data_IF_961396099629
#
_entry.id   IF_961396099629
#
_cell.length_a   1.000
_cell.length_b   1.000
_cell.length_c   1.000
_cell.angle_alpha   90.00
_cell.angle_beta   90.00
_cell.angle_gamma   90.00
#
_symmetry.space_group_name_H-M   'P 1'
#
loop_
_entity.id
_entity.type
_entity.pdbx_description
1 polymer ?
#
# COMPACT_ATOMS: atom_id res chain seq x y z
N UNK A 1 16.38 15.06 -2.69
CA UNK A 1 17.11 15.72 -1.39
C UNK A 1 18.58 14.88 -2.35
N UNK A 2 19.03 16.53 -2.54
CA UNK A 2 20.52 16.19 -3.00
C UNK A 2 21.15 16.06 -1.80
N UNK A 3 21.70 14.47 -1.48
CA UNK A 3 22.53 14.05 -0.63
C UNK A 3 23.74 15.01 -1.03
N UNK A 4 24.72 15.24 0.14
CA UNK A 4 25.76 15.47 -0.49
C UNK A 4 26.97 14.38 -0.71
N UNK A 5 27.92 13.96 -0.97
CA UNK A 5 28.67 13.05 -1.93
C UNK A 5 28.96 12.22 -1.00
N UNK A 6 29.56 12.75 0.30
CA UNK A 6 29.92 11.84 1.48
C UNK A 6 28.22 10.90 1.69
N UNK A 7 27.37 11.66 2.12
CA UNK A 7 26.24 10.76 2.74
C UNK A 7 25.51 9.85 1.40
N UNK A 8 25.70 10.17 0.29
CA UNK A 8 25.29 9.23 -0.80
C UNK A 8 26.24 8.03 -0.64
N UNK A 9 27.49 7.90 -0.65
CA UNK A 9 28.93 6.74 -0.74
C UNK A 9 28.18 6.17 1.45
N UNK A 10 28.06 6.49 2.23
CA UNK A 10 27.43 5.81 3.00
C UNK A 10 26.31 5.16 2.82
N UNK A 11 25.14 5.78 2.14
CA UNK A 11 23.91 4.70 1.82
C UNK A 11 24.13 3.60 1.15
N UNK A 12 24.83 4.07 0.01
CA UNK A 12 25.95 2.79 -1.06
C UNK A 12 26.17 1.77 -0.24
N UNK A 13 26.85 2.04 0.81
CA UNK A 13 27.67 1.20 1.01
C UNK A 13 26.49 -0.06 2.01
N UNK A 14 25.91 0.61 2.99
CA UNK A 14 24.89 0.68 3.42
C UNK A 14 23.57 -0.64 2.52
N UNK A 15 23.30 -0.19 1.25
CA UNK A 15 22.48 -1.03 0.79
C UNK A 15 23.36 -1.73 0.09
N UNK A 16 24.64 -2.23 -0.15
CA UNK A 16 25.61 -2.66 -0.39
C UNK A 16 25.67 -4.27 0.19
N UNK A 17 26.13 -4.32 1.39
CA UNK A 17 25.77 -4.72 2.63
C UNK A 17 24.94 -5.58 2.86
N UNK A 18 23.33 -4.66 2.89
CA UNK A 18 22.15 -5.19 3.20
C UNK A 18 21.76 -6.20 1.83
N UNK A 19 22.38 -6.13 0.94
CA UNK A 19 22.87 -7.32 -0.54
C UNK A 19 22.47 -8.26 -0.26
N UNK A 20 24.23 -8.02 -0.13
CA UNK A 20 24.75 -9.38 0.29
C UNK A 20 24.27 -10.25 1.39
N UNK A 21 23.87 -9.82 2.56
CA UNK A 21 22.95 -10.30 3.57
C UNK A 21 22.01 -10.85 3.23
N UNK A 22 21.20 -10.38 2.35
CA UNK A 22 19.90 -11.36 1.37
C UNK A 22 20.30 -12.36 0.58
N UNK A 23 21.62 -12.09 -0.13
CA UNK A 23 22.07 -13.12 -1.04
C UNK A 23 22.35 -14.30 -0.13
N UNK A 24 23.18 -14.31 0.91
CA UNK A 24 23.32 -15.12 1.97
C UNK A 24 22.11 -16.36 2.80
N UNK A 25 20.65 -15.24 2.75
CA UNK A 25 19.77 -15.75 3.92
C UNK A 25 19.25 -16.67 2.63
N UNK A 26 18.85 -16.86 1.15
CA UNK A 26 18.43 -17.50 0.37
C UNK A 26 19.04 -17.75 -0.90
N UNK A 27 19.17 -18.73 -1.41
CA UNK A 27 19.77 -19.22 -2.63
C UNK A 27 19.30 -18.37 -3.72
N UNK A 28 18.11 -18.27 -3.94
CA UNK A 28 17.60 -17.41 -4.85
C UNK A 28 17.84 -16.33 -5.25
N UNK A 29 17.92 -14.92 -6.30
CA UNK A 29 17.85 -14.28 -7.16
C UNK A 29 17.45 -12.69 -6.15
N UNK A 30 18.28 -12.01 -6.03
CA UNK A 30 17.63 -10.69 -4.92
C UNK A 30 17.86 -9.86 -6.36
N UNK A 31 16.30 -9.44 -6.71
CA UNK A 31 15.49 -8.25 -7.22
C UNK A 31 15.52 -6.99 -6.58
N UNK A 32 15.90 -5.82 -7.41
CA UNK A 32 15.98 -4.67 -7.08
C UNK A 32 14.81 -3.61 -8.02
N UNK A 33 13.73 -3.67 -8.00
CA UNK A 33 12.64 -2.28 -8.21
C UNK A 33 12.91 -1.47 -8.23
N UNK A 34 12.77 -0.73 -8.88
CA UNK A 34 12.94 0.98 -8.93
C UNK A 34 12.11 1.50 -9.63
N UNK A 35 11.19 2.74 -9.37
CA UNK A 35 10.58 3.41 -10.73
C UNK A 35 11.56 4.26 -11.38
N UNK A 36 11.33 3.99 -13.16
CA UNK A 36 11.87 4.38 -14.23
C UNK A 36 12.58 5.97 -14.23
N UNK A 37 11.77 6.54 -13.61
CA UNK A 37 12.16 7.97 -13.50
C UNK A 37 13.62 8.23 -12.59
N UNK A 38 13.86 6.97 -11.91
CA UNK A 38 14.41 7.12 -10.57
C UNK A 38 15.84 6.41 -10.58
N UNK A 39 15.76 5.49 -11.92
CA UNK A 39 16.89 4.68 -12.52
C UNK A 39 18.04 5.15 -12.26
N UNK A 40 18.30 6.35 -12.76
CA UNK A 40 19.71 7.06 -12.76
C UNK A 40 20.15 7.57 -11.89
N UNK A 41 19.16 8.14 -10.25
CA UNK A 41 19.48 8.20 -9.63
C UNK A 41 19.84 6.97 -8.51
N UNK A 42 19.83 5.78 -8.61
CA UNK A 42 20.04 4.55 -7.69
C UNK A 42 21.52 4.29 -7.81
N UNK A 43 22.02 3.97 -6.28
CA UNK A 43 23.58 3.63 -7.17
C UNK A 43 23.71 2.23 -7.57
N UNK A 44 24.86 1.94 -8.55
CA UNK A 44 24.71 0.47 -9.19
C UNK A 44 25.10 -0.72 -7.60
N UNK A 45 24.43 -1.21 -7.53
CA UNK A 45 24.83 -1.92 -6.43
C UNK A 45 24.52 -3.86 -7.04
N UNK A 46 26.02 -4.37 -7.02
CA UNK A 46 26.72 -5.73 -7.06
C UNK A 46 25.54 -6.89 -6.47
N UNK A 47 25.23 -7.89 -7.28
CA UNK A 47 24.59 -8.95 -6.78
C UNK A 47 22.92 -9.10 -6.93
N UNK A 48 21.94 -7.63 -7.31
CA UNK A 48 20.87 -7.91 -7.27
C UNK A 48 20.43 -6.84 -8.95
N UNK A 49 19.53 -8.05 -9.32
CA UNK A 49 19.02 -7.90 -10.81
C UNK A 49 18.33 -6.26 -10.75
N UNK A 50 18.18 -5.68 -11.72
CA UNK A 50 17.63 -4.10 -11.14
C UNK A 50 16.68 -4.36 -12.63
N UNK A 51 15.26 -3.66 -11.97
CA UNK A 51 13.86 -3.95 -13.30
C UNK A 51 13.51 -2.17 -12.44
N UNK A 52 12.98 -1.98 -13.97
CA UNK A 52 12.16 -0.58 -13.66
C UNK A 52 11.33 -0.78 -13.91
N UNK A 53 9.89 -0.12 -13.20
CA UNK A 53 8.91 0.00 -13.26
C UNK A 53 8.43 1.33 -13.87
N UNK A 54 7.23 1.43 -14.47
CA UNK A 54 6.55 3.12 -15.01
C UNK A 54 5.06 2.80 -14.76
N UNK A 55 4.39 3.53 -14.46
CA UNK A 55 2.50 3.43 -14.38
C UNK A 55 1.78 4.54 -13.13
N UNK A 56 0.59 4.23 -13.60
CA UNK A 56 0.00 4.37 -12.54
C UNK A 56 -0.06 3.90 -10.90
N UNK A 57 -0.24 4.06 -10.08
CA UNK A 57 -0.73 2.78 -9.02
C UNK A 57 -1.70 1.87 -9.61
N UNK A 58 -1.79 0.88 -9.30
CA UNK A 58 -1.03 0.34 -8.25
C UNK A 58 0.90 -0.44 -9.21
N UNK A 59 0.94 -0.07 -10.27
CA UNK A 59 2.30 -0.25 -10.74
C UNK A 59 3.66 -0.40 -9.29
N UNK A 60 3.19 0.50 -8.73
CA UNK A 60 4.24 0.88 -7.44
C UNK A 60 4.13 -0.46 -6.18
N UNK A 61 3.20 -1.43 -6.24
CA UNK A 61 2.95 -2.66 -5.24
C UNK A 61 3.97 -3.63 -5.13
N UNK A 62 4.63 -4.01 -4.13
CA UNK A 62 5.50 -5.64 -4.69
C UNK A 62 4.82 -6.84 -5.30
N UNK A 63 3.82 -7.31 -4.81
CA UNK A 63 2.81 -8.26 -5.46
C UNK A 63 2.86 -8.01 -7.07
N UNK A 64 2.48 -6.99 -7.44
CA UNK A 64 2.41 -6.55 -9.04
C UNK A 64 3.90 -6.79 -9.43
N UNK A 65 4.71 -5.81 -9.02
CA UNK A 65 6.44 -6.22 -9.91
C UNK A 65 6.55 -7.93 -9.67
N UNK A 66 6.64 -8.35 -8.70
CA UNK A 66 7.08 -10.09 -8.56
C UNK A 66 6.08 -10.59 -9.95
N UNK A 67 4.88 -10.52 -10.26
CA UNK A 67 4.11 -10.97 -11.14
C UNK A 67 4.64 -10.92 -12.30
N UNK A 68 5.25 -9.87 -12.66
CA UNK A 68 5.76 -9.09 -13.90
C UNK A 68 7.33 -9.91 -14.11
N UNK A 69 7.81 -10.32 -13.05
CA UNK A 69 9.80 -10.47 -12.91
C UNK A 69 9.32 -12.23 -12.48
N UNK A 70 8.76 -12.61 -12.40
CA UNK A 70 8.60 -14.02 -11.51
C UNK A 70 7.43 -14.26 -10.87
N UNK A 71 6.40 -14.90 -11.62
CA UNK A 71 5.23 -15.05 -10.59
C UNK A 71 5.03 -15.77 -9.58
N UNK A 72 4.51 -16.33 -8.50
CA UNK A 72 4.45 -17.10 -7.15
C UNK A 72 4.02 -18.49 -7.38
N UNK A 73 4.61 -19.54 -7.75
CA UNK A 73 3.93 -20.61 -7.54
C UNK A 73 3.88 -21.39 -6.31
N UNK A 74 2.77 -22.35 -6.11
CA UNK A 74 2.83 -23.35 -5.28
C UNK A 74 4.02 -24.15 -4.61
N UNK A 75 4.09 -23.76 -3.18
CA UNK A 75 5.26 -24.02 -2.52
C UNK A 75 6.76 -23.33 -2.47
N UNK A 76 6.52 -22.15 -3.65
CA UNK A 76 8.13 -21.47 -3.55
C UNK A 76 7.48 -19.67 -2.15
N UNK A 77 8.84 -19.78 -2.24
CA UNK A 77 8.71 -17.96 -1.25
C UNK A 77 9.48 -17.17 -1.85
N UNK A 78 8.70 -15.87 -1.75
CA UNK A 78 9.76 -14.57 -2.00
C UNK A 78 9.46 -13.68 -0.81
N UNK A 79 11.12 -13.59 -0.30
CA UNK A 79 11.19 -12.40 0.76
C UNK A 79 11.04 -11.03 -0.22
N UNK A 80 10.28 -10.22 0.66
CA UNK A 80 10.38 -8.90 -0.04
C UNK A 80 10.93 -7.42 1.48
N UNK A 81 12.07 -6.92 0.97
CA UNK A 81 12.46 -5.77 1.71
C UNK A 81 12.02 -4.86 1.54
N UNK A 82 12.10 -3.58 2.34
CA UNK A 82 11.54 -2.60 2.04
C UNK A 82 13.13 -1.83 1.72
N UNK A 83 13.49 -0.48 0.67
CA UNK A 83 14.97 0.10 1.01
C UNK A 83 15.44 0.55 2.09
N UNK A 84 14.88 1.44 2.78
CA UNK A 84 14.46 1.91 4.12
C UNK A 84 15.40 0.75 5.32
N UNK A 85 14.56 -0.51 4.82
CA UNK A 85 14.62 -1.52 6.01
C UNK A 85 15.79 -2.65 5.74
N UNK A 86 16.36 -2.34 4.27
CA UNK A 86 17.54 -2.92 3.55
C UNK A 86 18.93 -2.07 4.35
N UNK A 87 18.38 -0.63 4.20
CA UNK A 87 19.92 -0.03 4.65
C UNK A 87 19.95 -0.23 6.21
N UNK A 88 19.04 -0.27 7.09
CA UNK A 88 18.64 -0.27 8.75
C UNK A 88 19.48 -1.83 8.80
N UNK A 89 19.74 -2.86 7.60
CA UNK A 89 20.41 -4.14 7.48
C UNK A 89 21.69 -4.33 7.69
N UNK A 90 21.84 -3.17 6.68
CA UNK A 90 23.45 -2.84 5.36
C UNK A 90 23.87 -2.28 7.00
N UNK A 91 23.44 -1.54 7.87
CA UNK A 91 23.94 -0.51 8.93
C UNK A 91 24.60 -1.55 10.22
N UNK A 92 23.60 -2.36 10.37
CA UNK A 92 23.77 -3.70 11.52
C UNK A 92 24.68 -4.27 11.07
N UNK A 93 25.33 -4.74 9.98
CA UNK A 93 26.67 -5.32 9.32
C UNK A 93 27.45 -4.79 8.98
N UNK A 94 27.98 -3.69 9.13
CA UNK A 94 28.56 -2.28 8.88
C UNK A 94 29.08 -2.07 10.13
N UNK A 95 28.30 -2.01 10.72
CA UNK A 95 28.48 -1.12 12.22
C UNK A 95 29.03 -1.69 13.55
N UNK A 96 27.93 -2.61 13.36
CA UNK A 96 27.60 -3.90 14.83
C UNK A 96 26.87 -3.04 15.85
N UNK A 97 25.91 -2.16 14.94
CA UNK A 97 24.73 -1.40 16.16
C UNK A 97 23.04 -1.34 15.44
N UNK A 98 22.47 -1.71 15.79
CA UNK A 98 21.08 -1.44 15.61
C UNK A 98 20.51 -0.29 15.50
N UNK A 99 20.11 0.25 14.30
CA UNK A 99 19.52 1.58 14.44
C UNK A 99 18.02 1.56 13.21
N UNK A 100 17.23 1.75 14.25
CA UNK A 100 15.81 1.09 13.79
C UNK A 100 15.11 2.58 13.23
N UNK A 101 16.18 3.95 13.30
CA UNK A 101 15.24 5.24 12.64
C UNK A 101 15.30 5.26 11.07
N UNK A 102 13.86 5.30 10.88
CA UNK A 102 13.22 5.20 9.21
C UNK A 102 13.10 6.72 8.82
N UNK A 103 12.67 7.03 7.55
CA UNK A 103 11.71 8.27 7.55
C UNK A 103 10.51 8.21 7.27
N UNK A 104 9.60 8.34 7.95
CA UNK A 104 7.96 8.50 7.36
C UNK A 104 7.73 9.65 6.42
N UNK A 105 6.81 9.38 5.74
CA UNK A 105 5.68 10.97 5.62
C UNK A 105 4.44 10.92 6.22
N UNK A 106 4.43 12.49 6.51
CA UNK A 106 3.13 12.85 7.11
C UNK A 106 2.20 13.20 6.16
N UNK A 107 0.81 12.89 6.35
CA UNK A 107 -0.03 12.99 5.07
C UNK A 107 -1.44 13.15 5.06
N UNK A 108 -2.40 13.82 4.30
CA UNK A 108 -4.01 13.72 4.15
C UNK A 108 -4.04 14.89 4.58
N UNK A 109 -5.96 15.26 4.08
CA UNK A 109 -6.39 15.96 4.17
C UNK A 109 -6.59 16.82 5.52
N UNK A 110 -6.46 16.36 6.70
CA UNK A 110 -6.12 17.18 8.42
C UNK A 110 -5.27 17.31 8.46
N UNK A 111 -3.66 17.08 7.45
CA UNK A 111 -2.07 17.54 8.40
C UNK A 111 -2.40 18.81 7.78
N UNK A 112 -2.01 19.67 8.67
CA UNK A 112 -1.84 21.04 8.60
C UNK A 112 -0.66 21.34 7.38
N UNK A 113 0.78 20.57 7.77
CA UNK A 113 1.61 20.91 7.32
C UNK A 113 2.35 19.43 7.01
N UNK A 114 1.99 19.03 5.94
CA UNK A 114 2.61 17.53 4.72
C UNK A 114 3.61 17.80 5.18
N UNK A 115 4.95 16.46 5.55
CA UNK A 115 6.16 16.33 5.67
C UNK A 115 7.04 15.17 6.07
N UNK A 116 8.10 15.35 5.59
CA UNK A 116 8.80 13.76 6.08
C UNK A 116 9.53 13.92 7.44
N UNK A 117 9.29 13.09 8.32
CA UNK A 117 9.60 12.97 9.59
C UNK A 117 10.95 11.59 10.03
N UNK A 118 12.14 11.90 10.81
CA UNK A 118 13.21 10.62 11.05
C UNK A 118 12.42 10.72 12.58
N UNK A 119 12.12 9.14 12.68
CA UNK A 119 11.34 8.52 13.53
C UNK A 119 11.77 7.27 14.08
N UNK A 120 11.71 6.75 14.87
CA UNK A 120 12.37 5.38 15.34
C UNK A 120 11.74 4.41 14.98
N UNK A 121 11.60 3.35 14.64
CA UNK A 121 9.78 2.56 13.65
C UNK A 121 9.42 1.99 15.15
N UNK A 122 7.99 2.12 15.17
CA UNK A 122 7.35 1.73 16.11
C UNK A 122 7.17 3.36 17.09
N UNK A 123 7.33 4.45 16.73
CA UNK A 123 7.34 5.73 17.44
C UNK A 123 5.63 5.81 17.35
N UNK A 124 5.32 6.52 18.48
CA UNK A 124 4.36 7.01 19.10
C UNK A 124 3.30 8.04 18.52
N UNK A 125 2.29 8.06 17.71
CA UNK A 125 1.35 8.46 16.82
C UNK A 125 1.29 10.10 17.42
N UNK A 126 1.00 10.15 18.81
CA UNK A 126 0.66 11.16 19.09
C UNK A 126 2.12 12.35 19.19
N UNK A 127 3.25 11.74 19.49
CA UNK A 127 4.45 12.45 19.44
C UNK A 127 4.97 13.14 17.99
N UNK A 128 4.38 12.11 16.88
CA UNK A 128 4.67 12.31 15.74
C UNK A 128 3.70 13.47 15.18
N UNK A 129 2.45 13.42 15.55
CA UNK A 129 1.35 14.37 14.73
C UNK A 129 1.58 15.75 15.61
N UNK A 130 2.19 15.86 16.64
CA UNK A 130 1.88 17.15 17.80
C UNK A 130 1.83 18.69 17.04
N UNK A 131 1.05 19.13 17.18
CA UNK A 131 0.74 20.38 16.60
C UNK A 131 0.85 20.69 15.31
N UNK A 132 0.99 19.41 14.33
CA UNK A 132 0.73 18.96 12.92
C UNK A 132 -0.91 18.69 12.86
N UNK A 133 -1.58 18.23 13.00
CA UNK A 133 -3.17 18.18 13.01
C UNK A 133 -3.85 19.70 13.16
N UNK A 134 -4.59 20.06 11.78
CA UNK A 134 -5.84 20.67 11.94
C UNK A 134 -6.78 20.60 12.85
N UNK A 135 -6.80 21.89 13.38
CA UNK A 135 -7.93 22.39 14.25
C UNK A 135 -9.36 21.54 13.95
N UNK A 136 -10.20 20.48 14.71
CA UNK A 136 -11.63 20.15 14.48
C UNK A 136 -12.06 21.26 14.86
N UNK A 137 -13.54 21.33 14.20
CA UNK A 137 -14.52 21.55 14.72
C UNK A 137 -15.67 20.89 15.52
N UNK A 138 -16.73 21.26 16.68
CA UNK A 138 -16.99 20.52 17.12
C UNK A 138 -17.90 19.44 16.97
N UNK A 139 -17.76 18.36 16.71
CA UNK A 139 -18.58 17.29 16.22
C UNK A 139 -17.99 16.68 15.29
N UNK A 140 -16.65 16.88 14.49
CA UNK A 140 -15.92 16.85 13.99
C UNK A 140 -14.84 15.63 14.14
N UNK A 141 -14.26 14.09 13.53
CA UNK A 141 -13.58 13.60 14.26
C UNK A 141 -12.37 13.37 12.77
N UNK A 142 -10.97 12.81 13.36
CA UNK A 142 -10.09 12.73 12.23
C UNK A 142 -9.72 10.55 12.46
N UNK A 143 -9.87 10.54 10.90
CA UNK A 143 -8.93 9.07 11.15
C UNK A 143 -7.84 9.20 10.76
N UNK A 144 -6.74 8.33 12.10
CA UNK A 144 -5.35 8.22 11.73
C UNK A 144 -5.37 6.76 11.24
N UNK A 145 -4.67 7.29 10.36
CA UNK A 145 -3.88 5.64 9.56
C UNK A 145 -2.56 5.39 9.69
N UNK A 146 -1.90 4.51 10.19
CA UNK A 146 -0.77 3.71 10.10
C UNK A 146 -0.68 3.42 8.72
N UNK A 147 0.15 3.71 7.87
CA UNK A 147 0.03 3.74 6.52
C UNK A 147 -0.66 4.59 5.57
N UNK A 148 -1.07 3.86 4.27
CA UNK A 148 -1.67 4.58 3.35
C UNK A 148 -3.49 4.36 3.66
N UNK A 149 -4.37 5.40 2.72
CA UNK A 149 -5.45 5.05 2.45
C UNK A 149 -6.22 3.86 2.29
N UNK A 150 -5.28 3.15 1.43
CA UNK A 150 -5.90 2.09 0.66
C UNK A 150 -5.82 0.72 1.33
N UNK A 151 -4.42 0.49 2.05
CA UNK A 151 -3.30 -0.81 2.73
C UNK A 151 -3.27 -0.58 4.35
N UNK A 152 -3.42 0.80 4.91
CA UNK A 152 -2.90 1.31 6.17
C UNK A 152 -4.02 0.62 6.77
N UNK A 153 -3.76 0.49 8.21
CA UNK A 153 -4.58 -0.09 9.37
C UNK A 153 -4.59 1.55 10.39
N UNK A 154 -5.99 1.70 10.70
CA UNK A 154 -6.67 2.33 11.98
C UNK A 154 -5.84 2.16 12.95
N UNK A 155 -5.59 3.63 13.46
CA UNK A 155 -4.87 3.43 15.22
C UNK A 155 -5.03 4.52 15.72
N UNK A 156 -5.24 4.48 16.65
CA UNK A 156 -5.68 5.54 17.81
C UNK A 156 -4.40 6.98 18.14
N UNK A 157 -4.70 7.42 18.74
CA UNK A 157 -3.78 8.65 18.56
C UNK A 157 -2.42 8.86 19.80
N UNK A 158 -3.21 7.68 20.62
CA UNK A 158 -2.00 7.14 21.43
C UNK A 158 -1.15 5.79 21.02
N UNK A 159 -2.01 5.29 20.29
CA UNK A 159 -1.27 3.85 19.64
C UNK A 159 0.36 4.22 18.96
N UNK A 160 0.53 2.99 18.12
CA UNK A 160 1.97 2.92 17.59
C UNK A 160 1.78 3.08 16.09
N UNK A 161 3.41 3.33 15.39
CA UNK A 161 3.01 3.70 14.08
C UNK A 161 3.34 2.13 13.70
N UNK A 162 2.82 1.53 13.02
CA UNK A 162 3.45 0.22 12.04
C UNK A 162 4.66 -0.35 11.83
N UNK A 163 4.91 -1.16 12.27
CA UNK A 163 6.80 -1.39 12.06
C UNK A 163 7.21 -1.35 10.54
N UNK A 164 6.21 -1.57 9.85
CA UNK A 164 6.72 -1.62 8.12
C UNK A 164 5.99 -0.29 7.59
N UNK A 165 5.34 0.26 8.25
CA UNK A 165 4.69 1.95 8.16
C UNK A 165 5.59 2.53 7.55
N UNK A 166 5.80 3.47 6.57
CA UNK A 166 6.45 4.05 5.84
C UNK A 166 5.76 5.93 5.53
N UNK A 167 4.75 6.01 5.95
CA UNK A 167 3.52 6.91 5.67
C UNK A 167 2.37 6.89 7.18
N UNK A 168 1.89 8.04 7.89
CA UNK A 168 1.06 8.18 8.81
C UNK A 168 0.25 8.93 7.93
N UNK A 169 -0.83 8.90 8.18
CA UNK A 169 -1.86 9.36 7.19
C UNK A 169 -3.60 10.15 8.31
N UNK A 170 -3.87 11.28 7.68
CA UNK A 170 -4.62 11.57 8.89
C UNK A 170 -5.86 12.53 7.89
N UNK A 171 -7.13 11.95 7.78
CA UNK A 171 -8.48 12.09 6.79
C UNK A 171 -9.41 12.44 7.82
N UNK A 172 -10.80 12.92 7.35
CA UNK A 172 -11.55 12.75 8.15
C UNK A 172 -12.33 11.66 8.19
N UNK A 173 -12.95 11.39 9.13
CA UNK A 173 -13.80 10.35 9.70
C UNK A 173 -15.30 10.63 9.22
N UNK A 174 -15.27 9.26 8.73
CA UNK A 174 -16.48 9.73 7.78
C UNK A 174 -17.74 8.86 8.83
N UNK A 175 -17.84 9.27 9.82
CA UNK A 175 -19.23 9.61 10.94
C UNK A 175 -20.74 10.04 10.59
N UNK A 176 -20.95 10.81 9.52
CA UNK A 176 -21.93 11.57 8.99
C UNK A 176 -22.78 10.99 8.43
N UNK A 177 -23.90 10.60 8.95
CA UNK A 177 -24.54 10.38 7.49
C UNK A 177 -25.91 10.84 7.18
N UNK A 178 -25.77 10.79 5.59
CA UNK A 178 -26.66 11.41 4.33
C UNK A 178 -27.70 10.72 4.11
N UNK A 179 -28.98 11.07 4.68
CA UNK A 179 -30.25 10.51 3.80
C UNK A 179 -30.45 10.84 2.58
N UNK A 180 -30.48 10.15 1.91
CA UNK A 180 -30.58 10.13 0.28
C UNK A 180 -29.52 10.44 -0.31
N UNK A 181 -28.35 10.44 0.29
CA UNK A 181 -27.16 11.28 -0.24
C UNK A 181 -26.73 10.94 -1.42
N UNK A 182 -26.92 9.77 -1.97
CA UNK A 182 -26.54 8.88 -3.31
C UNK A 182 -27.22 9.29 -4.26
N UNK A 183 -28.67 10.32 -4.42
CA UNK A 183 -29.54 10.38 -5.13
C UNK A 183 -29.55 11.80 -5.50
N UNK A 184 -28.60 12.59 -4.72
CA UNK A 184 -28.83 13.99 -4.53
C UNK A 184 -27.51 14.63 -6.15
N UNK A 185 -27.95 15.41 -6.67
CA UNK A 185 -26.62 16.09 -7.90
C UNK A 185 -25.94 16.80 -6.97
N UNK A 186 -24.44 16.20 -7.03
CA UNK A 186 -23.82 16.89 -6.37
C UNK A 186 -21.91 17.34 -7.19
N UNK A 187 -21.32 18.35 -6.72
CA UNK A 187 -20.61 18.59 -7.71
C UNK A 187 -18.60 18.72 -6.62
N UNK A 188 -19.23 18.40 -5.47
CA UNK A 188 -18.23 18.17 -4.40
C UNK A 188 -18.20 16.66 -4.06
N UNK A 189 -18.69 15.81 -4.43
CA UNK A 189 -18.53 14.29 -3.93
C UNK A 189 -17.77 13.31 -5.32
N UNK A 190 -17.06 12.88 -5.18
CA UNK A 190 -15.53 11.76 -5.70
C UNK A 190 -16.84 10.79 -6.34
N UNK A 191 -16.77 10.20 -7.35
CA UNK A 191 -17.71 8.85 -7.75
C UNK A 191 -17.08 8.49 -9.46
N UNK A 192 -16.88 6.66 -8.94
CA UNK A 192 -16.10 6.52 -10.51
C UNK A 192 -16.84 6.06 -11.40
N UNK A 193 -18.26 5.86 -10.78
CA UNK A 193 -19.24 5.63 -11.61
C UNK A 193 -20.07 6.50 -12.36
N UNK A 194 -19.66 7.95 -12.08
CA UNK A 194 -20.00 9.19 -12.33
C UNK A 194 -21.16 9.75 -12.10
N UNK A 195 -21.53 9.38 -10.92
CA UNK A 195 -23.06 8.97 -10.19
C UNK A 195 -23.26 10.50 -9.77
N UNK A 196 -22.77 11.20 -9.57
CA UNK A 196 -22.63 12.48 -9.00
C UNK A 196 -21.72 13.64 -10.29
N UNK A 197 -22.39 14.90 -10.30
CA UNK A 197 -22.40 15.63 -11.61
C UNK A 197 -20.32 16.18 -11.64
N UNK A 198 -19.92 15.65 -10.25
CA UNK A 198 -18.50 16.21 -10.28
C UNK A 198 -17.63 15.59 -10.96
N UNK A 199 -18.07 14.57 -12.13
CA UNK A 199 -16.83 14.21 -13.16
C UNK A 199 -17.05 15.20 -14.21
N UNK A 200 -17.93 16.47 -14.47
CA UNK A 200 -17.63 17.70 -15.19
C UNK A 200 -16.61 18.21 -15.00
N UNK A 201 -15.98 18.42 -13.37
CA UNK A 201 -15.00 18.83 -13.06
C UNK A 201 -13.72 17.83 -12.90
N UNK A 202 -13.04 17.65 -14.11
CA UNK A 202 -12.12 16.57 -13.78
C UNK A 202 -10.46 17.03 -13.13
N UNK A 203 -10.25 18.15 -12.85
CA UNK A 203 -8.98 18.63 -12.45
C UNK A 203 -9.20 19.23 -10.57
N UNK A 204 -10.89 18.70 -10.59
CA UNK A 204 -10.93 19.38 -8.83
C UNK A 204 -10.51 18.56 -8.29
N UNK A 205 -9.40 18.65 -6.75
CA UNK A 205 -9.57 18.05 -5.82
C UNK A 205 -10.37 17.72 -5.00
N UNK A 206 -10.28 16.21 -4.14
CA UNK A 206 -11.15 16.12 -3.16
C UNK A 206 -10.86 16.01 -1.65
N UNK A 207 -11.11 16.34 -0.62
CA UNK A 207 -10.79 15.44 0.59
C UNK A 207 -12.09 14.40 0.70
N UNK A 208 -11.16 13.29 0.49
CA UNK A 208 -12.13 12.04 0.80
C UNK A 208 -12.22 11.81 2.35
N UNK A 209 -13.68 11.37 2.74
CA UNK A 209 -13.38 10.61 4.28
C UNK A 209 -13.77 9.42 4.02
N UNK A 210 -13.93 8.58 5.33
CA UNK A 210 -14.46 6.89 5.39
C UNK A 210 -15.92 6.90 5.05
N UNK A 211 -16.81 7.62 5.11
CA UNK A 211 -17.93 7.15 4.19
C UNK A 211 -18.02 6.43 3.00
N UNK A 212 -18.75 5.17 3.40
CA UNK A 212 -19.15 4.43 2.57
C UNK A 212 -19.62 4.76 0.88
N UNK A 213 -20.35 5.94 1.07
CA UNK A 213 -21.46 6.24 -0.06
C UNK A 213 -21.93 5.64 -0.35
N UNK A 214 -22.73 4.56 0.48
CA UNK A 214 -23.58 3.29 -0.68
C UNK A 214 -23.88 2.41 0.62
N UNK A 215 -24.18 0.78 -0.01
CA UNK A 215 -24.64 -0.08 0.85
C UNK A 215 -23.60 -1.24 0.63
N UNK A 216 -23.43 -2.24 1.28
CA UNK A 216 -23.05 -3.67 0.80
C UNK A 216 -24.00 -4.13 -0.59
N UNK A 217 -23.52 -4.55 -1.55
CA UNK A 217 -24.58 -5.28 -2.74
C UNK A 217 -23.69 -6.76 -3.11
N UNK A 218 -24.35 -8.24 -3.96
CA UNK A 218 -23.68 -8.98 -4.53
C UNK A 218 -22.93 -8.27 -5.71
N UNK A 219 -21.78 -8.35 -5.70
CA UNK A 219 -21.28 -8.01 -7.13
C UNK A 219 -21.36 -9.28 -8.05
N UNK A 220 -21.54 -8.70 -8.62
CA UNK A 220 -21.79 -8.92 -10.36
C UNK A 220 -21.33 -8.75 -11.74
N UNK A 221 -20.78 -7.50 -11.47
CA UNK A 221 -19.77 -6.76 -12.35
C UNK A 221 -18.85 -7.51 -12.94
N UNK A 222 -18.61 -8.02 -14.08
CA UNK A 222 -17.28 -8.37 -14.93
C UNK A 222 -16.53 -7.29 -15.76
N UNK A 223 -15.36 -7.24 -15.62
CA UNK A 223 -14.40 -6.37 -16.65
C UNK A 223 -14.32 -5.20 -15.88
N UNK A 224 -14.47 -4.79 -14.17
CA UNK A 224 -14.27 -3.78 -13.86
C UNK A 224 -12.62 -3.53 -13.33
N UNK A 225 -12.65 -4.55 -12.27
CA UNK A 225 -10.85 -4.85 -11.63
C UNK A 225 -10.08 -5.37 -12.84
N UNK A 226 -10.17 -5.50 -14.04
CA UNK A 226 -9.29 -5.78 -14.98
C UNK A 226 -8.80 -4.71 -15.10
N UNK A 227 -9.87 -3.67 -14.61
CA UNK A 227 -8.86 -2.09 -15.28
C UNK A 227 -8.22 -1.72 -14.65
N UNK A 228 -8.19 -2.01 -13.21
CA UNK A 228 -7.47 -1.23 -11.96
C UNK A 228 -6.26 -2.27 -11.75
N UNK A 229 -6.29 -3.91 -12.14
CA UNK A 229 -5.48 -5.13 -11.58
C UNK A 229 -4.18 -5.18 -12.83
N UNK A 230 -3.71 -4.71 -12.79
CA UNK A 230 -2.14 -4.89 -14.02
C UNK A 230 -1.42 -6.36 -13.50
N UNK A 231 -2.28 -6.84 -13.55
CA UNK A 231 -2.10 -8.62 -13.58
C UNK A 231 -2.63 -9.38 -14.62
N UNK A 232 -2.29 -11.00 -15.37
CA UNK A 232 -2.64 -11.37 -15.75
C UNK A 232 -3.41 -12.80 -15.25
N UNK A 233 -4.49 -12.16 -14.20
CA UNK A 233 -5.16 -13.06 -13.34
C UNK A 233 -6.95 -12.45 -14.03
N UNK A 234 -7.82 -13.72 -13.06
CA UNK A 234 -9.82 -13.30 -13.12
C UNK A 234 -9.78 -12.78 -12.00
N UNK A 235 -9.73 -11.16 -11.81
CA UNK A 235 -9.56 -10.85 -10.03
C UNK A 235 -10.89 -10.82 -9.90
N UNK A 236 -12.05 -11.74 -10.73
CA UNK A 236 -13.87 -11.19 -10.17
C UNK A 236 -14.15 -13.00 -10.23
N UNK A 237 -13.18 -13.73 -11.00
CA UNK A 237 -13.44 -15.48 -11.01
C UNK A 237 -12.79 -15.71 -9.28
N UNK A 238 -11.17 -15.45 -9.17
CA UNK A 238 -10.99 -15.75 -8.22
C UNK A 238 -11.50 -15.46 -6.49
N UNK A 239 -12.44 -13.71 -6.49
CA UNK A 239 -12.66 -13.56 -5.76
C UNK A 239 -14.03 -14.48 -5.18
N UNK A 240 -14.98 -14.86 -6.37
CA UNK A 240 -15.90 -15.84 -6.55
C UNK A 240 -15.54 -17.04 -5.84
N UNK A 241 -14.26 -17.50 -5.99
CA UNK A 241 -13.49 -19.02 -5.62
C UNK A 241 -13.18 -18.70 -4.27
N UNK A 242 -12.89 -17.61 -3.67
CA UNK A 242 -12.37 -17.54 -2.49
C UNK A 242 -13.78 -17.52 -1.60
N UNK A 243 -14.80 -16.62 -1.73
CA UNK A 243 -16.01 -16.78 -1.19
C UNK A 243 -16.37 -18.27 -1.17
N UNK A 244 -16.57 -18.61 -2.15
CA UNK A 244 -17.01 -20.18 -2.61
C UNK A 244 -16.13 -21.44 -1.44
N UNK A 245 -15.16 -20.67 -1.27
CA UNK A 245 -13.78 -22.02 -0.48
C UNK A 245 -13.51 -22.82 -0.89
N UNK A 246 -13.49 -22.63 -2.79
CA UNK A 246 -13.30 -23.84 -3.56
C UNK A 246 -11.80 -23.63 -3.44
N UNK A 247 -10.73 -24.35 -2.90
CA UNK A 247 -9.40 -24.56 -3.26
C UNK A 247 -9.12 -24.83 -4.51
N UNK A 248 -8.95 -25.94 -5.56
CA UNK A 248 -8.89 -25.91 -6.64
C UNK A 248 -9.30 -24.94 -7.38
N UNK A 249 -10.30 -23.99 -8.05
CA UNK A 249 -10.32 -23.06 -8.32
C UNK A 249 -9.27 -22.06 -7.99
N UNK A 250 -9.42 -21.57 -6.79
CA UNK A 250 -8.31 -20.71 -6.00
C UNK A 250 -7.24 -21.17 -6.76
N UNK A 251 -6.51 -21.90 -6.56
CA UNK A 251 -5.59 -22.37 -7.19
C UNK A 251 -4.75 -21.99 -8.53
N UNK A 252 -5.52 -22.86 -9.45
CA UNK A 252 -6.15 -22.36 -10.76
C UNK A 252 -6.43 -21.22 -11.13
N UNK A 253 -7.03 -20.06 -10.23
CA UNK A 253 -7.19 -19.08 -10.55
C UNK A 253 -6.23 -17.65 -10.03
N UNK A 254 -4.66 -18.12 -10.14
CA UNK A 254 -3.74 -17.65 -9.16
C UNK A 254 -3.32 -17.40 -8.04
N UNK A 255 -4.01 -17.32 -6.87
CA UNK A 255 -4.41 -17.17 -5.69
C UNK A 255 -2.79 -17.09 -4.54
N UNK A 256 -2.04 -17.94 -5.47
CA UNK A 256 -0.01 -17.55 -5.10
C UNK A 256 0.07 -16.56 -5.46
N UNK A 257 -0.22 -16.23 -6.47
CA UNK A 257 0.69 -14.72 -7.21
C UNK A 257 0.46 -13.28 -6.67
N UNK A 258 -0.83 -13.58 -5.65
CA UNK A 258 -1.68 -12.50 -5.13
C UNK A 258 -1.39 -11.73 -3.39
N UNK A 259 -1.72 -10.80 -2.86
CA UNK A 259 -1.88 -10.41 -1.92
C UNK A 259 -2.99 -9.55 -1.50
N UNK A 260 -3.17 -9.17 -0.62
CA UNK A 260 -4.92 -8.37 -0.45
C UNK A 260 -4.44 -6.71 -0.95
N UNK A 261 -3.45 -6.24 -0.80
CA UNK A 261 -2.55 -4.75 -1.25
C UNK A 261 -3.11 -4.42 -2.39
N UNK A 262 -2.98 -5.50 -3.26
CA UNK A 262 -3.18 -5.67 -4.74
C UNK A 262 -4.70 -5.01 -5.13
N UNK A 263 -5.49 -5.74 -4.29
CA UNK A 263 -6.60 -5.19 -4.81
C UNK A 263 -7.35 -3.99 -3.86
N UNK A 264 -6.57 -3.53 -3.15
CA UNK A 264 -7.08 -2.06 -2.94
C UNK A 264 -7.89 -1.14 -3.37
N UNK A 265 -7.04 -0.94 -4.55
CA UNK A 265 -7.64 0.05 -5.57
C UNK A 265 -9.11 -0.37 -6.35
N UNK A 266 -9.34 -2.06 -6.47
CA UNK A 266 -10.36 -2.60 -6.96
C UNK A 266 -11.78 -2.51 -5.63
N UNK A 267 -11.00 -2.59 -3.95
CA UNK A 267 -12.25 -2.54 -3.08
C UNK A 267 -12.36 -1.21 -3.52
N UNK A 268 -11.71 -0.04 -4.29
CA UNK A 268 -12.10 1.37 -3.82
C UNK A 268 -13.15 2.06 -4.69
N UNK A 269 -12.70 1.25 -5.73
CA UNK A 269 -13.39 1.93 -7.37
C UNK A 269 -15.08 0.46 -7.22
N UNK A 270 -14.79 -0.32 -6.02
CA UNK A 270 -15.99 -1.58 -6.47
C UNK A 270 -17.35 -0.61 -6.19
N UNK A 271 -18.83 -0.78 -7.39
CA UNK A 271 -19.91 -0.34 -6.73
C UNK A 271 -20.95 -0.75 -5.52
N UNK A 272 -20.18 -2.42 -5.21
CA UNK A 272 -20.94 -2.97 -4.37
C UNK A 272 -20.48 -3.04 -3.28
N UNK A 273 -19.56 -2.26 -3.14
CA UNK A 273 -19.01 -1.54 -1.66
C UNK A 273 -18.39 -3.06 -1.29
N UNK A 274 -17.98 -4.02 -1.40
CA UNK A 274 -17.65 -5.31 -0.56
C UNK A 274 -16.15 -5.28 -0.11
N UNK A 275 -15.73 -5.99 0.70
CA UNK A 275 -14.20 -5.76 1.48
C UNK A 275 -13.61 -6.91 0.43
N UNK A 276 -12.96 -6.67 -0.47
CA UNK A 276 -12.71 -7.49 -1.69
C UNK A 276 -11.39 -7.79 -1.17
N UNK A 277 -10.69 -7.09 -0.03
CA UNK A 277 -9.14 -7.63 0.45
C UNK A 277 -8.76 -8.24 1.70
N UNK A 278 -10.39 -8.21 2.59
CA UNK A 278 -10.44 -9.05 3.16
C UNK A 278 -10.52 -10.68 2.26
N UNK A 279 -11.66 -10.60 1.36
CA UNK A 279 -11.63 -11.87 0.99
C UNK A 279 -10.53 -12.49 0.51
N UNK A 280 -9.68 -11.84 -0.05
CA UNK A 280 -8.46 -12.64 -0.33
C UNK A 280 -7.47 -12.72 0.74
N UNK A 281 -7.95 -11.83 1.62
CA UNK A 281 -6.69 -12.63 2.78
C UNK A 281 -7.74 -13.95 3.69
N UNK A 282 -9.08 -14.03 3.60
CA UNK A 282 -9.55 -15.29 3.79
C UNK A 282 -9.37 -16.34 2.79
N UNK A 283 -9.28 -16.43 1.89
CA UNK A 283 -8.71 -17.28 0.69
C UNK A 283 -7.16 -17.60 0.52
N UNK A 284 -6.26 -16.67 1.02
CA UNK A 284 -5.05 -17.16 1.54
C UNK A 284 -4.59 -18.09 2.91
N UNK A 285 -5.90 -17.13 3.66
CA UNK A 285 -5.71 -17.83 5.15
C UNK A 285 -5.97 -19.61 4.50
N UNK A 286 -7.33 -19.62 4.19
CA UNK A 286 -7.76 -21.32 3.80
C UNK A 286 -6.27 -21.95 3.28
N UNK A 287 -6.40 -21.33 2.22
CA UNK A 287 -4.87 -22.16 1.50
C UNK A 287 -4.05 -22.90 2.34
N UNK A 288 -3.09 -21.80 3.23
CA UNK A 288 -2.32 -21.97 4.29
C UNK A 288 -2.49 -22.94 5.30
N UNK A 289 -4.04 -23.22 5.33
CA UNK A 289 -4.77 -24.37 6.59
C UNK A 289 -4.94 -26.08 6.16
N UNK A 290 -5.09 -25.45 4.55
CA UNK A 290 -5.28 -27.07 3.80
C UNK A 290 -4.07 -27.34 2.75
N UNK A 291 -3.00 -26.41 2.77
CA UNK A 291 -1.37 -26.89 2.21
C UNK A 291 -0.67 -27.47 3.39
#
# INVERSE_FOLDING_TARGET
>A
LALSSSASDVYKRQLQAGIEVMRRLTPGKVHLSVRAKAEGQMPMLKGAELHTFAGKHPAGNVGIQIHHIDPVNKGEVVWTVNIQDLAIIGRLFNEGRVDMTKIIAVAGSEIEKPQYCRVVAGARVDSILRGNVKPQKEGDHVRIISGNVLTGTKTPADGFLGFYANQLTVIPEGDKYELLGWAMPRFNKFSVSRSYFSWLCPKKAYDLDTNMNGGERPFVVTGLYEQYLPMDIYPMYLLKACLAGDIDKMENLGIYEVVEEDFALCEFVDPSKIEIQQIIRDGINLMIKEA
#
